data_IF_516792596474
#
_entry.id   IF_516792596474
#
_cell.length_a   1.000
_cell.length_b   1.000
_cell.length_c   1.000
_cell.angle_alpha   90.00
_cell.angle_beta   90.00
_cell.angle_gamma   90.00
#
_symmetry.space_group_name_H-M   'P 1'
#
loop_
_entity.id
_entity.type
_entity.pdbx_description
1 polymer ?
#
# COMPACT_ATOMS: atom_id res chain seq x y z
N UNK A 1 13.10 37.48 1.46
CA UNK A 1 12.95 36.48 2.95
C UNK A 1 14.35 36.72 3.45
N UNK A 2 14.06 36.25 4.71
CA UNK A 2 14.94 37.02 5.73
C UNK A 2 15.96 35.27 5.77
N UNK A 3 17.30 35.56 6.90
CA UNK A 3 18.14 34.73 6.80
C UNK A 3 17.45 33.21 6.86
N UNK A 4 16.88 33.80 7.97
CA UNK A 4 16.35 32.23 8.71
C UNK A 4 15.74 31.61 7.73
N UNK A 5 14.74 32.43 7.05
CA UNK A 5 13.93 31.62 5.83
C UNK A 5 15.00 30.99 5.30
N UNK A 6 16.16 31.59 4.56
CA UNK A 6 17.02 31.16 3.64
C UNK A 6 17.81 29.50 3.96
N UNK A 7 18.28 29.94 5.73
CA UNK A 7 19.13 28.64 5.67
C UNK A 7 18.04 27.54 6.45
N UNK A 8 16.85 27.63 6.46
CA UNK A 8 16.05 26.57 6.79
C UNK A 8 15.73 26.27 5.45
N UNK A 9 15.69 26.57 4.25
CA UNK A 9 15.43 26.12 3.03
C UNK A 9 16.59 25.52 2.53
N UNK A 10 17.64 25.62 2.98
CA UNK A 10 18.93 25.25 2.29
C UNK A 10 18.95 24.07 3.22
N UNK A 11 18.87 23.98 4.18
CA UNK A 11 18.66 22.60 5.13
C UNK A 11 17.74 21.57 4.53
N UNK A 12 16.45 22.00 4.24
CA UNK A 12 15.76 21.14 3.49
C UNK A 12 16.00 20.49 1.83
N UNK A 13 16.91 21.30 1.50
CA UNK A 13 17.13 21.04 0.23
C UNK A 13 18.64 19.76 0.31
N UNK A 14 19.12 20.04 1.69
CA UNK A 14 20.51 19.12 1.27
C UNK A 14 19.58 17.56 2.03
N UNK A 15 18.41 17.80 2.97
CA UNK A 15 17.86 16.44 3.85
C UNK A 15 17.12 15.71 2.66
N UNK A 16 16.64 16.95 1.83
CA UNK A 16 15.69 16.01 0.04
C UNK A 16 16.09 14.51 0.09
N UNK A 17 17.50 14.22 -0.71
CA UNK A 17 17.85 13.39 -1.00
C UNK A 17 17.79 11.75 -0.32
N UNK A 18 17.59 11.95 1.10
CA UNK A 18 17.52 10.97 2.17
C UNK A 18 15.74 10.71 2.32
N UNK A 19 15.45 11.72 2.39
CA UNK A 19 13.65 11.59 2.51
C UNK A 19 13.16 10.98 1.39
N UNK A 20 13.92 11.06 0.37
CA UNK A 20 13.61 10.11 -1.20
C UNK A 20 13.77 8.66 -1.07
N UNK A 21 15.51 8.80 -0.80
CA UNK A 21 15.79 7.56 -0.54
C UNK A 21 14.85 7.16 0.66
N UNK A 22 13.85 7.09 1.53
CA UNK A 22 13.21 6.49 2.72
C UNK A 22 12.31 6.43 2.03
N UNK A 23 11.70 7.27 1.16
CA UNK A 23 9.83 7.01 0.68
C UNK A 23 10.11 5.90 -0.91
N UNK A 24 11.24 5.54 -0.85
CA UNK A 24 11.36 4.87 -2.32
C UNK A 24 11.59 3.55 -1.63
N UNK A 25 12.05 3.37 -0.28
CA UNK A 25 12.07 1.87 0.41
C UNK A 25 10.56 2.36 1.36
N UNK A 26 9.91 2.94 1.43
CA UNK A 26 8.74 2.81 2.37
C UNK A 26 7.73 2.55 1.33
N UNK A 27 7.99 2.92 0.04
CA UNK A 27 7.18 2.08 -1.49
C UNK A 27 7.83 0.87 -1.62
N UNK A 28 8.86 0.27 -1.19
CA UNK A 28 9.23 -0.98 -1.54
C UNK A 28 9.46 -1.54 -0.41
N UNK A 29 8.86 -1.11 0.85
CA UNK A 29 9.18 -2.19 2.00
C UNK A 29 7.68 -3.12 2.11
N UNK A 30 6.59 -2.45 1.53
CA UNK A 30 5.14 -2.95 1.03
C UNK A 30 5.35 -3.92 -0.03
N UNK A 31 6.43 -4.18 -0.98
CA UNK A 31 6.45 -5.09 -1.96
C UNK A 31 7.27 -6.16 -1.31
N UNK A 32 8.03 -6.24 -0.39
CA UNK A 32 8.87 -7.01 0.26
C UNK A 32 8.58 -7.75 1.24
N UNK A 33 7.09 -7.64 2.12
CA UNK A 33 6.69 -8.37 3.08
C UNK A 33 5.89 -9.76 2.25
N UNK A 34 6.26 -9.58 1.02
CA UNK A 34 5.85 -11.08 0.38
C UNK A 34 7.44 -11.42 0.14
N UNK A 35 7.77 -12.37 0.97
CA UNK A 35 9.42 -13.14 0.93
C UNK A 35 8.80 -14.61 -0.21
N UNK A 36 10.03 -14.76 -0.57
CA UNK A 36 9.49 -15.97 -2.12
C UNK A 36 8.84 -17.51 -1.65
N UNK A 37 7.92 -17.76 -1.82
CA UNK A 37 7.87 -19.11 -1.96
C UNK A 37 7.91 -19.68 -2.86
N UNK A 38 8.58 -21.03 -3.07
CA UNK A 38 8.50 -21.66 -4.53
C UNK A 38 7.27 -21.85 -5.05
N UNK A 39 6.46 -21.05 -5.87
CA UNK A 39 5.45 -20.90 -6.27
C UNK A 39 4.44 -20.19 -7.05
N UNK A 40 4.89 -19.75 -8.58
CA UNK A 40 4.70 -18.54 -8.82
C UNK A 40 2.72 -18.26 -9.21
N UNK A 41 2.93 -16.72 -8.47
CA UNK A 41 1.35 -16.82 -7.75
C UNK A 41 1.38 -15.03 -7.71
N UNK A 42 1.39 -14.81 -9.28
CA UNK A 42 1.00 -12.41 -8.98
C UNK A 42 1.56 -12.33 -7.73
N UNK A 43 2.59 -11.62 -7.98
CA UNK A 43 3.16 -10.65 -6.79
C UNK A 43 2.39 -9.60 -6.86
N UNK A 44 1.95 -9.17 -5.60
CA UNK A 44 0.74 -8.26 -5.51
C UNK A 44 1.26 -7.05 -4.91
N UNK A 45 2.06 -6.33 -5.32
CA UNK A 45 2.65 -4.75 -5.30
C UNK A 45 1.17 -4.55 -3.95
N UNK A 46 1.47 -4.32 -2.87
CA UNK A 46 1.46 -3.41 -2.04
C UNK A 46 2.05 -2.08 -2.15
N UNK A 47 1.14 -0.67 -3.04
CA UNK A 47 2.37 0.41 -3.56
C UNK A 47 1.56 1.22 -2.25
N UNK A 48 2.36 1.69 -1.41
CA UNK A 48 1.98 2.84 -0.77
C UNK A 48 1.82 4.45 -1.69
N UNK A 49 0.29 4.42 -2.09
CA UNK A 49 -0.02 5.55 -3.24
C UNK A 49 0.47 6.96 -2.16
N UNK A 50 0.03 7.12 -0.83
CA UNK A 50 0.41 8.23 -0.24
C UNK A 50 2.21 8.34 -0.28
N UNK A 51 2.53 7.46 -0.06
CA UNK A 51 4.10 7.54 -0.20
C UNK A 51 4.89 8.29 -1.66
N UNK A 52 4.22 7.30 -2.71
CA UNK A 52 4.41 7.65 -4.40
C UNK A 52 4.09 8.95 -4.35
N UNK A 53 2.91 9.61 -4.17
CA UNK A 53 2.10 10.60 -4.46
C UNK A 53 3.59 11.85 -3.43
N UNK A 54 3.61 11.71 -2.59
CA UNK A 54 4.42 12.53 -1.78
C UNK A 54 5.50 12.67 -2.27
N UNK A 55 6.51 11.30 -2.51
CA UNK A 55 7.62 11.50 -3.36
C UNK A 55 7.54 12.08 -4.67
N UNK A 56 6.67 12.23 -5.18
CA UNK A 56 6.32 12.76 -6.96
C UNK A 56 6.52 14.26 -6.80
N UNK A 57 5.53 14.77 -5.30
CA UNK A 57 5.67 16.35 -5.40
C UNK A 57 6.76 17.19 -4.86
N UNK A 58 7.56 16.00 -3.90
CA UNK A 58 8.89 16.23 -3.02
C UNK A 58 9.65 16.64 -4.69
N UNK A 59 9.88 15.27 -5.56
CA UNK A 59 10.73 15.71 -6.79
C UNK A 59 10.61 17.00 -7.35
N UNK A 60 8.73 17.05 -7.60
CA UNK A 60 8.57 18.47 -8.42
C UNK A 60 9.28 19.19 -7.85
N UNK A 61 8.77 19.87 -6.63
CA UNK A 61 9.31 21.21 -5.89
C UNK A 61 10.62 21.14 -5.81
N UNK A 62 11.29 20.16 -5.44
CA UNK A 62 12.76 20.10 -5.61
C UNK A 62 13.59 20.31 -7.13
N UNK A 63 13.39 19.73 -7.82
CA UNK A 63 13.68 20.13 -9.29
C UNK A 63 12.86 21.90 -9.69
N UNK A 64 12.03 22.47 -9.37
CA UNK A 64 12.19 23.86 -9.57
C UNK A 64 13.47 25.20 -9.66
N UNK A 65 14.19 24.10 -8.67
CA UNK A 65 15.43 25.27 -8.23
C UNK A 65 16.76 25.07 -9.26
N UNK A 66 16.53 23.95 -10.12
CA UNK A 66 17.74 23.51 -10.47
C UNK A 66 17.73 22.96 -12.26
N UNK A 67 16.17 23.26 -12.45
CA UNK A 67 15.34 23.18 -14.05
C UNK A 67 16.22 21.79 -14.79
N UNK A 68 16.67 20.92 -13.98
CA UNK A 68 16.67 19.51 -14.64
C UNK A 68 16.04 18.54 -13.65
N UNK A 69 16.09 17.13 -14.73
CA UNK A 69 15.29 15.78 -14.37
C UNK A 69 15.44 15.12 -13.26
N UNK A 70 17.17 15.23 -13.16
CA UNK A 70 17.83 14.70 -11.87
C UNK A 70 18.88 15.53 -11.21
N UNK A 71 18.42 16.75 -10.88
CA UNK A 71 19.80 17.40 -10.28
C UNK A 71 20.26 17.05 -9.03
N UNK A 72 21.75 17.44 -8.52
CA UNK A 72 22.40 16.99 -7.63
C UNK A 72 21.87 17.90 -6.61
N UNK A 73 21.75 17.90 -5.55
CA UNK A 73 22.48 18.87 -4.63
C UNK A 73 22.54 20.08 -4.72
N UNK A 74 23.98 19.95 -4.61
CA UNK A 74 24.46 21.06 -5.45
C UNK A 74 24.16 21.78 -6.25
N UNK A 75 23.67 21.30 -7.32
CA UNK A 75 22.68 22.06 -8.37
C UNK A 75 21.75 22.76 -7.71
N UNK A 76 20.85 22.02 -6.94
CA UNK A 76 19.79 22.74 -6.81
C UNK A 76 20.12 23.93 -5.87
N UNK A 77 21.02 23.85 -4.88
CA UNK A 77 21.12 24.42 -3.84
C UNK A 77 22.31 25.93 -4.63
N UNK A 78 22.58 25.81 -5.75
CA UNK A 78 23.30 26.44 -6.52
C UNK A 78 22.21 27.48 -7.22
N UNK A 79 21.08 26.87 -7.58
CA UNK A 79 19.92 27.68 -8.15
C UNK A 79 18.66 28.15 -7.40
N UNK A 80 18.80 27.95 -5.84
CA UNK A 80 18.40 28.66 -4.98
C UNK A 80 18.77 29.44 -4.69
N UNK A 81 20.18 29.76 -4.39
CA UNK A 81 20.97 30.64 -3.88
C UNK A 81 20.76 31.91 -4.89
N UNK A 82 20.81 31.13 -6.56
CA UNK A 82 20.92 32.60 -7.70
C UNK A 82 19.29 32.70 -7.25
N UNK A 83 18.30 32.44 -7.11
CA UNK A 83 16.77 32.59 -7.03
C UNK A 83 16.82 33.61 -5.53
N UNK A 84 17.06 33.56 -4.50
CA UNK A 84 16.61 33.84 -3.16
C UNK A 84 16.16 34.89 -3.01
N UNK A 85 16.51 36.23 -4.36
CA UNK A 85 15.91 37.69 -4.36
C UNK A 85 14.68 37.68 -5.22
N UNK A 86 14.55 36.63 -6.08
CA UNK A 86 13.79 36.48 -7.32
C UNK A 86 12.34 36.57 -6.10
N UNK A 87 10.76 37.25 -6.71
CA UNK A 87 9.96 37.42 -6.30
C UNK A 87 8.98 36.54 -5.66
N UNK A 88 8.93 35.37 -6.54
CA UNK A 88 8.62 34.20 -6.83
C UNK A 88 9.42 33.24 -5.79
N UNK A 89 10.73 33.21 -5.44
CA UNK A 89 11.40 32.26 -4.51
C UNK A 89 10.43 32.34 -2.97
N UNK A 90 9.73 32.94 -2.41
CA UNK A 90 8.49 32.52 -1.40
C UNK A 90 8.23 31.53 -1.71
N UNK A 91 6.81 31.42 -2.88
CA UNK A 91 6.06 30.56 -2.95
C UNK A 91 6.74 29.11 -3.21
N UNK A 92 7.85 28.90 -4.19
CA UNK A 92 8.67 28.27 -4.49
C UNK A 92 9.38 27.48 -3.51
N UNK A 93 9.76 28.26 -2.09
CA UNK A 93 10.05 27.41 -0.71
C UNK A 93 8.95 26.35 0.12
N UNK A 94 7.83 28.34 0.03
CA UNK A 94 6.34 27.26 0.61
C UNK A 94 6.25 26.17 -0.14
N UNK A 95 6.21 25.80 -1.23
CA UNK A 95 6.00 24.54 -1.77
C UNK A 95 6.56 22.98 -1.49
N UNK A 96 8.00 23.47 -1.39
CA UNK A 96 9.08 22.64 -0.96
C UNK A 96 8.62 22.21 0.14
N UNK A 97 8.67 22.86 1.21
CA UNK A 97 8.12 22.76 2.66
C UNK A 97 6.82 22.02 3.13
N UNK A 98 5.86 22.11 2.10
CA UNK A 98 4.81 21.74 2.15
C UNK A 98 4.57 19.91 1.60
N UNK A 99 5.20 20.12 0.32
CA UNK A 99 5.95 18.67 0.10
C UNK A 99 6.85 17.86 0.91
N UNK A 100 7.96 18.63 1.58
CA UNK A 100 8.52 17.74 2.61
C UNK A 100 7.96 17.74 3.95
N UNK A 101 6.69 18.56 4.56
CA UNK A 101 5.86 17.73 5.38
C UNK A 101 5.07 16.64 4.95
N UNK A 102 4.99 16.51 3.56
CA UNK A 102 3.57 15.78 3.00
C UNK A 102 4.46 14.26 2.94
N UNK A 103 5.71 14.21 2.24
CA UNK A 103 6.67 13.26 2.70
C UNK A 103 7.20 12.71 4.09
N UNK A 104 7.49 13.27 4.64
CA UNK A 104 7.72 12.98 6.55
C UNK A 104 6.51 12.44 6.77
N UNK A 105 5.10 13.30 6.53
CA UNK A 105 4.05 12.22 7.23
C UNK A 105 3.94 11.14 6.42
N UNK A 106 4.19 10.80 5.16
CA UNK A 106 3.78 9.91 4.42
C UNK A 106 4.87 8.30 4.71
N UNK A 107 6.15 9.16 5.29
CA UNK A 107 7.12 8.14 5.91
C UNK A 107 6.40 7.69 6.97
N UNK A 108 6.38 8.96 7.73
CA UNK A 108 6.24 8.15 9.54
C UNK A 108 4.45 7.79 9.62
N UNK A 109 3.75 7.92 9.04
CA UNK A 109 2.06 7.67 9.08
C UNK A 109 1.48 6.49 7.85
N UNK A 110 2.64 5.72 7.68
CA UNK A 110 1.94 4.58 6.21
C UNK A 110 1.19 4.12 6.94
N UNK A 111 -0.33 4.00 6.78
CA UNK A 111 -1.33 3.31 7.45
C UNK A 111 -1.10 2.12 6.81
N UNK A 112 -1.45 1.27 7.54
CA UNK A 112 -1.47 -0.94 6.45
C UNK A 112 -2.97 -0.12 5.72
N UNK A 113 -2.72 0.09 4.72
CA UNK A 113 -4.45 0.53 3.65
C UNK A 113 -4.05 -1.22 2.81
N UNK A 114 -5.21 -1.28 3.22
CA UNK A 114 -5.46 -2.68 2.46
C UNK A 114 -6.10 -2.36 0.77
N UNK A 115 -5.96 -3.55 0.28
CA UNK A 115 -6.51 -2.97 -0.93
C UNK A 115 -7.61 -3.54 -1.27
N UNK A 116 -8.94 -2.95 -1.42
CA UNK A 116 -10.28 -4.29 -0.99
C UNK A 116 -10.78 -4.37 -2.76
N UNK A 117 -10.10 -3.82 -3.71
CA UNK A 117 -10.88 -4.04 -5.40
C UNK A 117 -9.92 -3.32 -5.77
N UNK A 118 -10.79 -3.45 -7.27
CA UNK A 118 -10.24 -2.32 -8.31
C UNK A 118 -11.21 -1.61 -8.92
N UNK A 119 -11.23 -0.14 -8.83
CA UNK A 119 -12.23 0.23 -9.50
C UNK A 119 -12.38 0.16 -10.79
N UNK A 120 -13.65 0.81 -11.49
CA UNK A 120 -14.07 0.87 -13.07
C UNK A 120 -13.13 0.95 -13.94
N UNK A 121 -12.04 2.50 -13.62
CA UNK A 121 -11.10 3.18 -14.49
C UNK A 121 -9.90 2.33 -14.32
N UNK A 122 -10.12 1.50 -13.46
CA UNK A 122 -8.52 0.09 -13.56
C UNK A 122 -8.06 0.51 -12.29
N UNK A 123 -7.70 1.51 -11.80
CA UNK A 123 -7.23 1.79 -10.16
C UNK A 123 -7.58 1.19 -8.80
N UNK A 124 -6.46 0.76 -8.16
CA UNK A 124 -6.57 0.21 -7.09
C UNK A 124 -7.35 0.83 -6.03
N UNK A 125 -8.70 0.57 -5.42
CA UNK A 125 -9.26 0.76 -4.41
C UNK A 125 -8.55 0.22 -2.43
N UNK A 126 -7.66 1.19 -2.29
CA UNK A 126 -7.31 1.03 -0.64
C UNK A 126 -7.77 1.85 0.13
N UNK A 127 -7.95 1.00 1.38
CA UNK A 127 -8.43 1.82 2.32
C UNK A 127 -7.94 1.29 3.90
N UNK A 128 -8.04 1.80 4.95
CA UNK A 128 -7.27 1.18 6.13
C UNK A 128 -9.20 0.56 6.78
N UNK A 129 -10.34 0.87 6.24
CA UNK A 129 -11.60 0.90 6.80
C UNK A 129 -11.47 -0.25 6.50
N UNK A 130 -12.44 -0.88 7.59
CA UNK A 130 -13.16 -2.38 7.23
C UNK A 130 -14.32 -2.01 6.90
N UNK A 131 -15.38 -0.85 6.77
CA UNK A 131 -16.37 -0.88 6.12
C UNK A 131 -17.19 0.39 5.46
N UNK A 132 -18.10 0.74 5.46
CA UNK A 132 -18.91 2.19 5.03
C UNK A 132 -18.04 2.59 3.42
N UNK A 133 -18.39 3.86 3.00
CA UNK A 133 -18.17 4.22 1.41
C UNK A 133 -16.54 4.66 1.21
N UNK A 134 -16.02 4.11 -0.18
CA UNK A 134 -14.68 4.67 -0.28
C UNK A 134 -15.10 5.42 -1.97
N UNK A 135 -14.64 6.80 -2.09
CA UNK A 135 -14.51 7.07 -3.13
C UNK A 135 -13.35 7.12 -3.97
N UNK A 136 -12.98 6.81 -4.96
CA UNK A 136 -11.91 6.44 -5.94
C UNK A 136 -11.94 8.23 -6.50
N UNK A 137 -10.56 8.36 -6.41
CA UNK A 137 -9.83 9.66 -6.38
C UNK A 137 -9.63 10.20 -7.78
N UNK A 138 -9.76 9.43 -8.34
CA UNK A 138 -9.12 9.03 -10.21
C UNK A 138 -10.53 9.78 -10.66
N UNK A 139 -11.63 8.89 -10.38
CA UNK A 139 -13.16 8.91 -11.45
C UNK A 139 -14.58 9.44 -10.59
N UNK A 140 -14.17 9.72 -9.41
CA UNK A 140 -15.12 10.13 -7.77
C UNK A 140 -16.46 8.90 -7.97
N UNK A 141 -16.00 7.57 -8.29
CA UNK A 141 -17.22 6.62 -7.95
C UNK A 141 -16.83 5.85 -6.88
N UNK A 142 -18.10 6.08 -5.74
CA UNK A 142 -18.13 5.15 -4.89
C UNK A 142 -18.46 3.81 -5.28
N UNK A 143 -17.79 3.38 -3.96
CA UNK A 143 -17.73 2.27 -4.03
C UNK A 143 -18.01 2.06 -2.23
N UNK A 144 -19.00 0.69 -1.89
CA UNK A 144 -19.09 0.39 -0.42
C UNK A 144 -18.09 -0.89 -0.21
N UNK A 145 -17.00 -0.60 1.12
CA UNK A 145 -16.13 -1.43 1.32
C UNK A 145 -16.49 -2.88 1.74
N UNK A 146 -17.90 -3.04 2.39
CA UNK A 146 -18.00 -4.12 2.70
C UNK A 146 -18.56 -5.21 1.42
N UNK A 147 -19.00 -4.39 0.82
CA UNK A 147 -19.62 -5.21 -0.95
C UNK A 147 -18.64 -5.69 -2.10
N UNK A 148 -18.29 -4.88 -1.86
CA UNK A 148 -16.39 -5.13 -2.59
C UNK A 148 -15.65 -5.65 -2.12
N UNK A 149 -15.48 -6.39 -0.84
CA UNK A 149 -14.92 -7.39 -0.24
C UNK A 149 -15.73 -8.67 -0.28
N UNK A 150 -17.00 -8.79 -0.32
CA UNK A 150 -18.23 -9.80 -0.54
C UNK A 150 -17.59 -10.07 -2.17
N UNK A 151 -18.11 -9.11 -2.70
CA UNK A 151 -17.70 -9.83 -4.25
C UNK A 151 -16.60 -10.30 -4.52
N UNK A 152 -14.99 -9.57 -4.15
CA UNK A 152 -13.90 -10.35 -4.41
C UNK A 152 -13.64 -11.63 -3.08
N UNK A 153 -14.40 -11.84 -2.46
CA UNK A 153 -14.49 -13.14 -1.52
C UNK A 153 -15.15 -14.22 -2.63
N UNK A 154 -16.14 -14.00 -3.35
CA UNK A 154 -17.22 -14.53 -4.23
C UNK A 154 -16.07 -14.85 -5.67
N UNK A 155 -15.60 -14.21 -5.73
CA UNK A 155 -15.19 -14.39 -6.95
C UNK A 155 -14.04 -15.28 -6.76
N UNK A 156 -13.07 -15.36 -5.62
CA UNK A 156 -12.25 -16.67 -5.47
C UNK A 156 -12.48 -17.82 -4.86
N UNK A 157 -13.68 -17.74 -4.58
CA UNK A 157 -14.15 -19.19 -3.86
C UNK A 157 -13.83 -20.27 -4.59
N UNK A 158 -14.15 -20.26 -6.16
CA UNK A 158 -14.32 -21.34 -6.75
C UNK A 158 -12.63 -21.67 -6.95
N UNK A 159 -11.47 -20.79 -6.67
CA UNK A 159 -10.21 -21.02 -6.88
C UNK A 159 -9.48 -21.95 -6.10
N UNK A 160 -9.07 -22.93 -6.97
CA UNK A 160 -8.53 -24.38 -6.73
C UNK A 160 -7.05 -23.88 -6.13
N UNK A 161 -6.51 -23.96 -4.76
CA UNK A 161 -5.59 -23.78 -3.82
C UNK A 161 -4.93 -24.82 -3.25
N UNK A 162 -3.95 -24.77 -2.92
CA UNK A 162 -2.73 -25.61 -2.40
C UNK A 162 -3.00 -25.48 -0.54
N UNK A 163 -2.77 -26.01 0.22
CA UNK A 163 -2.70 -25.93 1.76
C UNK A 163 -1.59 -24.47 2.19
N UNK A 164 -0.51 -24.41 1.52
CA UNK A 164 0.05 -23.75 1.70
C UNK A 164 -0.72 -21.80 0.54
N UNK A 165 -0.81 -22.43 -0.43
CA UNK A 165 -1.72 -21.27 -0.97
C UNK A 165 -2.69 -20.57 0.04
N UNK A 166 -3.58 -21.56 0.40
CA UNK A 166 -4.76 -21.02 1.13
C UNK A 166 -3.91 -20.69 2.47
N UNK A 167 -3.18 -20.76 3.18
CA UNK A 167 -2.27 -20.25 4.08
C UNK A 167 -2.01 -18.80 3.84
N UNK A 168 -1.25 -18.70 3.11
CA UNK A 168 -0.87 -16.88 2.21
C UNK A 168 -2.33 -16.56 2.26
N UNK A 169 -3.23 -16.82 1.63
CA UNK A 169 -4.39 -16.39 1.16
C UNK A 169 -5.16 -15.62 2.51
N UNK A 170 -5.56 -16.57 3.59
CA UNK A 170 -5.94 -16.25 4.85
C UNK A 170 -5.15 -15.23 5.76
N UNK A 171 -4.02 -15.21 5.72
CA UNK A 171 -3.11 -14.12 6.20
C UNK A 171 -3.03 -12.77 5.64
N UNK A 172 -3.08 -13.24 4.06
CA UNK A 172 -2.91 -11.45 3.22
C UNK A 172 -4.13 -11.06 2.98
N UNK A 173 -5.19 -11.33 3.13
CA UNK A 173 -6.77 -11.43 3.03
C UNK A 173 -7.46 -10.90 4.09
N UNK A 174 -7.15 -11.94 5.04
CA UNK A 174 -8.21 -12.28 6.45
C UNK A 174 -7.22 -11.59 7.58
N UNK A 175 -5.54 -11.53 7.80
CA UNK A 175 -4.93 -11.33 8.75
C UNK A 175 -5.37 -12.68 9.44
N UNK A 176 -6.02 -14.00 9.04
CA UNK A 176 -6.02 -14.65 9.65
C UNK A 176 -5.00 -15.88 9.66
N UNK A 177 -4.09 -16.82 11.11
CA UNK A 177 -3.24 -17.72 11.19
C UNK A 177 -4.06 -18.40 10.70
N UNK A 178 -4.21 -19.18 9.78
CA UNK A 178 -4.03 -20.50 9.52
C UNK A 178 -3.06 -21.51 8.65
N UNK A 179 -2.51 -21.68 9.80
CA UNK A 179 -1.48 -22.94 8.90
C UNK A 179 -1.85 -23.90 8.13
N UNK A 180 -0.88 -24.23 7.34
CA UNK A 180 -1.21 -25.14 5.92
C UNK A 180 -1.64 -26.61 6.46
N UNK A 181 -1.06 -26.96 7.77
CA UNK A 181 -1.11 -28.61 8.32
C UNK A 181 -2.47 -28.12 9.34
N UNK A 182 -2.72 -27.04 9.65
CA UNK A 182 -4.51 -27.14 10.25
C UNK A 182 -5.79 -27.52 8.57
N UNK A 183 -5.17 -27.03 7.28
CA UNK A 183 -5.81 -27.16 6.25
C UNK A 183 -5.39 -28.45 5.83
N UNK A 184 -4.78 -28.98 5.87
CA UNK A 184 -4.43 -30.86 5.95
C UNK A 184 -5.23 -31.55 6.74
N UNK A 185 -4.86 -31.27 8.10
CA UNK A 185 -5.95 -31.87 8.94
C UNK A 185 -7.35 -31.52 8.78
N UNK A 186 -7.90 -30.45 8.12
CA UNK A 186 -9.29 -30.67 7.65
C UNK A 186 -9.26 -31.68 6.45
N UNK A 187 -8.55 -31.73 5.36
CA UNK A 187 -9.01 -32.35 4.59
C UNK A 187 -8.89 -34.47 4.69
N UNK A 188 -8.02 -34.31 5.84
CA UNK A 188 -7.58 -35.75 6.10
C UNK A 188 -8.77 -35.58 7.50
N UNK A 189 -9.49 -35.11 8.07
CA UNK A 189 -10.51 -35.52 8.18
C UNK A 189 -11.83 -35.41 7.70
N UNK A 190 -11.85 -35.26 6.22
CA UNK A 190 -12.80 -34.95 5.58
C UNK A 190 -13.94 -33.89 5.55
N UNK A 191 -13.43 -32.99 6.15
CA UNK A 191 -13.97 -31.10 6.50
C UNK A 191 -13.48 -30.41 5.35
N UNK A 192 -12.55 -30.80 4.35
CA UNK A 192 -12.42 -30.24 2.98
C UNK A 192 -13.17 -31.54 1.88
N UNK A 193 -13.12 -31.39 0.86
CA UNK A 193 -13.40 -32.15 -0.41
C UNK A 193 -12.26 -31.72 -0.88
N UNK A 194 -11.27 -32.29 -1.69
CA UNK A 194 -10.00 -32.59 -2.69
C UNK A 194 -10.91 -32.46 -3.95
N UNK A 195 -10.33 -31.15 -4.65
CA UNK A 195 -10.71 -30.92 -6.25
C UNK A 195 -10.47 -32.32 -7.05
N UNK A 196 -9.73 -32.86 -7.01
CA UNK A 196 -9.08 -34.13 -7.44
C UNK A 196 -8.77 -35.24 -5.94
N UNK A 197 -8.65 -36.42 -6.63
CA UNK A 197 -8.48 -37.79 -5.66
C UNK A 197 -7.12 -37.44 -4.94
N UNK A 198 -6.48 -37.48 -5.73
CA UNK A 198 -5.01 -37.64 -5.82
C UNK A 198 -4.48 -36.44 -5.37
N UNK A 199 -5.18 -35.28 -5.11
CA UNK A 199 -4.10 -33.96 -4.58
C UNK A 199 -4.74 -33.51 -3.54
N UNK A 200 -3.83 -32.48 -2.59
CA UNK A 200 -4.20 -31.88 -1.40
C UNK A 200 -4.79 -30.30 -2.28
N UNK A 201 -4.85 -30.10 -3.35
CA UNK A 201 -5.90 -28.91 -3.76
C UNK A 201 -7.27 -29.44 -3.26
N UNK A 202 -7.39 -28.15 -2.70
CA UNK A 202 -9.14 -27.51 -2.45
C UNK A 202 -9.33 -25.98 -2.75
N UNK A 203 -10.78 -26.12 -2.45
CA UNK A 203 -11.73 -24.65 -3.22
C UNK A 203 -11.46 -23.56 -2.02
N UNK A 204 -10.63 -22.54 -2.33
CA UNK A 204 -10.79 -21.49 -1.40
C UNK A 204 -11.87 -21.08 -0.57
N UNK A 205 -13.11 -21.13 -1.13
CA UNK A 205 -14.04 -21.23 -0.70
C UNK A 205 -15.07 -22.23 0.76
N UNK A 206 -14.69 -23.44 0.47
CA UNK A 206 -14.50 -24.45 1.21
C UNK A 206 -13.72 -23.77 2.30
N UNK A 207 -12.43 -23.43 2.42
CA UNK A 207 -11.78 -23.44 3.38
C UNK A 207 -12.17 -21.91 4.40
N UNK A 208 -12.68 -21.23 3.54
CA UNK A 208 -13.05 -19.94 4.40
C UNK A 208 -13.96 -20.55 5.11
N UNK A 209 -15.16 -20.94 4.53
CA UNK A 209 -16.75 -21.88 5.23
C UNK A 209 -15.88 -22.55 6.54
N UNK A 210 -15.05 -23.65 6.62
CA UNK A 210 -14.66 -24.42 7.28
C UNK A 210 -14.20 -24.02 8.63
N UNK A 211 -13.14 -22.50 8.08
CA UNK A 211 -12.50 -21.85 9.27
C UNK A 211 -13.73 -20.64 9.93
N UNK A 212 -14.66 -20.52 9.25
CA UNK A 212 -16.00 -19.74 9.94
C UNK A 212 -16.23 -20.16 10.90
N UNK A 213 -17.54 -21.29 10.40
CA UNK A 213 -17.95 -22.74 11.20
C UNK A 213 -16.98 -22.73 11.90
N UNK A 214 -16.23 -23.04 12.31
CA UNK A 214 -15.04 -23.41 13.62
C UNK A 214 -14.89 -22.41 14.62
N UNK A 215 -15.77 -21.44 14.37
CA UNK A 215 -15.55 -20.28 15.30
C UNK A 215 -14.29 -19.17 15.31
N UNK A 216 -13.36 -19.53 14.46
CA UNK A 216 -12.25 -19.25 14.38
C UNK A 216 -12.25 -17.83 13.23
N UNK A 217 -13.11 -17.07 12.84
CA UNK A 217 -13.51 -15.44 12.12
C UNK A 217 -14.60 -15.18 13.69
N UNK A 218 -14.06 -14.33 14.06
CA UNK A 218 -14.79 -13.38 14.69
C UNK A 218 -15.31 -12.16 13.42
N UNK A 219 -16.73 -12.65 13.09
CA UNK A 219 -17.24 -11.70 12.21
C UNK A 219 -16.59 -10.33 12.14
N UNK A 220 -16.41 -9.52 11.12
CA UNK A 220 -15.80 -8.35 11.08
C UNK A 220 -16.83 -7.23 11.58
N UNK A 221 -18.08 -7.60 12.25
CA UNK A 221 -19.03 -7.00 12.83
C UNK A 221 -18.96 -7.44 14.75
N UNK A 222 -18.44 -6.52 15.36
CA UNK A 222 -17.88 -5.91 16.90
C UNK A 222 -16.62 -6.19 17.37
N UNK A 223 -15.96 -5.22 16.49
CA UNK A 223 -14.74 -4.36 17.37
C UNK A 223 -15.37 -3.46 18.08
N UNK A 224 -15.82 -2.65 19.32
CA UNK A 224 -16.62 -1.60 20.18
C UNK A 224 -15.12 -1.01 20.50
N UNK A 225 -15.00 0.19 19.25
CA UNK A 225 -14.28 1.06 19.75
C UNK A 225 -12.61 1.19 19.48
#
# INVERSE_FOLDING_TARGET
>A
MCATCVARAELRIMDTPELLRDLDVTITKQAKQTAPGPGGGSDRMVLNLAASEAGTELRAAWRVFAEKHDPTVGEVLAGFRATVRHPDTPERVTRLELAFKAADRARDSAPEQRVIGTCTCGRPLATARTEGTIECRHCGARWDIAGTLEDRTERVKHREVSPQEAEMYMRAAYRAKLPAETVRSWIKRGDLQRVWPDSERVLLGDVIEVWVKKGNLVAPSTVNL
#
